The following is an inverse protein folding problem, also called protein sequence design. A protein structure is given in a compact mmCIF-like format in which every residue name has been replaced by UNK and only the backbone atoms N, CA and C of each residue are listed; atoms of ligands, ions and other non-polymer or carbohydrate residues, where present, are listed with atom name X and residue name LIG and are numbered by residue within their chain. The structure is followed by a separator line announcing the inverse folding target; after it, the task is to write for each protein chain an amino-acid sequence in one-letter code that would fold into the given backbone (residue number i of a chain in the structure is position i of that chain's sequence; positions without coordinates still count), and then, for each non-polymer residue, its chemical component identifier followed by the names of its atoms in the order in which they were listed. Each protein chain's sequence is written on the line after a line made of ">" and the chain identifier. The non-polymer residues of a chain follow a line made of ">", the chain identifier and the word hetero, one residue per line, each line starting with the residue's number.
data_IF_462032176073
#
_entry.id   IF_462032176073
#
_cell.length_a   1.000
_cell.length_b   1.000
_cell.length_c   1.000
_cell.angle_alpha   90.00
_cell.angle_beta   90.00
_cell.angle_gamma   90.00
#
_symmetry.space_group_name_H-M   'P 1'
#
loop_
_entity.id
_entity.type
_entity.pdbx_description
1 polymer ?
#
# COMPACT_ATOMS: atom_id res chain seq x y z
N UNK A 1 5.86 -16.96 -17.93
CA UNK A 1 5.58 -16.63 -16.33
C UNK A 1 6.28 -16.52 -14.69
N UNK A 2 8.03 -16.99 -14.89
CA UNK A 2 8.44 -17.13 -13.89
C UNK A 2 8.97 -15.64 -13.74
N UNK A 3 9.22 -14.70 -15.05
CA UNK A 3 9.78 -13.75 -15.40
C UNK A 3 8.94 -12.21 -14.43
N UNK A 4 8.04 -12.27 -15.07
CA UNK A 4 6.81 -11.73 -14.65
C UNK A 4 6.54 -11.48 -13.03
N UNK A 5 6.37 -12.94 -12.37
CA UNK A 5 6.08 -13.12 -10.84
C UNK A 5 7.52 -12.37 -9.92
N UNK A 6 8.86 -12.43 -11.04
CA UNK A 6 9.58 -11.70 -10.13
C UNK A 6 9.81 -10.28 -9.97
N UNK A 7 9.23 -9.67 -11.69
CA UNK A 7 8.85 -8.39 -11.77
C UNK A 7 8.03 -7.96 -10.65
N UNK A 8 6.81 -8.55 -10.30
CA UNK A 8 6.20 -8.33 -9.42
C UNK A 8 6.90 -8.18 -8.08
N UNK A 9 7.61 -8.95 -7.64
CA UNK A 9 7.86 -9.36 -6.03
C UNK A 9 9.19 -7.76 -6.15
N UNK A 10 9.99 -8.10 -7.09
CA UNK A 10 10.94 -6.55 -7.52
C UNK A 10 10.03 -5.23 -6.94
N UNK A 11 8.99 -4.89 -7.99
CA UNK A 11 8.65 -3.72 -7.81
C UNK A 11 7.67 -3.82 -6.51
N UNK A 12 7.30 -4.70 -5.75
CA UNK A 12 6.59 -4.61 -4.81
C UNK A 12 7.62 -4.04 -3.53
N UNK A 13 8.72 -4.78 -3.55
CA UNK A 13 10.17 -4.38 -2.78
C UNK A 13 10.14 -2.93 -2.97
N UNK A 14 10.36 -2.43 -3.89
CA UNK A 14 10.56 -0.65 -4.42
C UNK A 14 9.15 0.15 -4.05
N UNK A 15 8.13 -0.35 -3.64
CA UNK A 15 7.16 0.24 -3.42
C UNK A 15 7.10 0.14 -1.81
N UNK A 16 7.35 -0.74 -0.85
CA UNK A 16 7.85 -1.04 -0.25
C UNK A 16 8.73 0.03 1.10
N UNK A 17 10.01 -0.30 -0.07
CA UNK A 17 10.90 1.48 0.34
C UNK A 17 10.05 2.52 0.49
N UNK A 18 9.50 3.03 -0.89
CA UNK A 18 8.69 3.78 -0.61
C UNK A 18 7.72 4.61 0.42
N UNK A 19 6.97 3.60 0.87
CA UNK A 19 6.17 3.33 1.97
C UNK A 19 6.65 3.60 3.02
N UNK A 20 7.83 3.17 3.33
CA UNK A 20 8.63 2.91 4.28
C UNK A 20 9.32 4.39 4.87
N UNK A 21 9.63 5.05 3.66
CA UNK A 21 10.02 6.91 3.76
C UNK A 21 8.95 7.30 4.05
N UNK A 22 7.62 7.10 3.27
CA UNK A 22 6.90 7.90 4.08
C UNK A 22 6.26 7.79 5.28
N UNK A 23 5.50 6.36 5.64
CA UNK A 23 5.82 6.73 6.85
C UNK A 23 6.46 7.04 8.26
N UNK A 24 7.54 6.90 7.89
CA UNK A 24 8.75 7.15 8.82
C UNK A 24 8.52 9.03 8.89
N UNK A 25 8.41 9.35 7.82
CA UNK A 25 8.33 11.05 7.62
C UNK A 25 7.28 11.43 8.62
N UNK A 26 5.77 10.85 8.32
CA UNK A 26 4.54 11.01 8.72
C UNK A 26 4.68 10.69 10.14
N UNK A 27 5.57 9.47 10.42
CA UNK A 27 5.43 9.40 12.39
C UNK A 27 6.67 10.85 12.63
N UNK A 28 7.57 10.59 12.32
CA UNK A 28 8.67 12.02 12.97
C UNK A 28 7.59 13.65 12.39
N UNK A 29 6.84 13.48 11.36
CA UNK A 29 5.94 14.87 11.21
C UNK A 29 4.70 14.53 12.00
N UNK A 30 3.75 13.64 12.61
CA UNK A 30 3.11 14.06 13.49
C UNK A 30 3.83 14.58 14.83
N UNK A 31 4.91 15.33 14.76
CA UNK A 31 5.11 16.23 15.75
C UNK A 31 5.98 17.74 15.18
N UNK A 32 5.72 18.08 13.66
CA UNK A 32 5.91 18.91 13.66
C UNK A 32 5.43 19.56 12.25
N UNK A 33 4.78 18.51 11.50
CA UNK A 33 4.31 18.71 9.72
C UNK A 33 3.10 19.86 9.55
N UNK A 34 3.16 21.01 8.63
CA UNK A 34 2.31 21.84 7.91
C UNK A 34 1.09 21.33 7.32
N UNK A 35 1.39 19.71 7.43
CA UNK A 35 0.07 19.35 7.00
C UNK A 35 -1.18 19.28 8.65
N UNK A 36 -0.88 19.60 9.20
CA UNK A 36 -1.67 20.14 10.27
C UNK A 36 -2.65 21.69 9.85
N UNK A 37 -2.32 22.25 8.51
CA UNK A 37 -2.82 23.26 8.39
C UNK A 37 -4.66 22.74 8.35
N UNK A 38 -5.36 22.62 9.44
CA UNK A 38 -6.90 22.38 9.27
C UNK A 38 -7.35 21.67 10.53
N UNK A 39 -6.70 21.20 11.19
CA UNK A 39 -6.62 20.65 12.85
C UNK A 39 -7.45 18.68 12.68
N UNK A 40 -6.84 18.41 11.63
CA UNK A 40 -6.87 16.95 11.40
C UNK A 40 -5.50 16.34 11.49
N UNK A 41 -4.84 15.57 12.42
CA UNK A 41 -3.53 14.82 12.84
C UNK A 41 -3.78 13.66 11.95
N UNK A 42 -3.91 13.24 10.32
CA UNK A 42 -3.99 12.58 9.91
C UNK A 42 -3.18 11.56 10.54
N UNK A 43 -3.67 10.51 11.45
CA UNK A 43 -2.75 9.31 12.00
C UNK A 43 -2.21 8.49 10.36
N UNK A 44 -1.01 7.46 10.82
CA UNK A 44 -0.77 6.54 9.49
C UNK A 44 -1.67 5.68 9.46
N UNK A 45 -2.64 5.27 10.69
CA UNK A 45 -3.38 4.24 10.05
C UNK A 45 -4.69 4.58 9.39
N UNK A 46 -5.14 5.94 9.35
CA UNK A 46 -6.24 6.47 8.52
C UNK A 46 -5.68 5.86 6.86
N UNK A 47 -4.45 6.57 6.84
CA UNK A 47 -3.72 6.57 5.24
C UNK A 47 -3.50 5.14 5.06
N UNK A 48 -3.71 4.25 5.52
CA UNK A 48 -3.71 2.60 5.84
C UNK A 48 -4.77 2.51 5.50
N UNK A 49 -6.29 2.73 6.30
CA UNK A 49 -7.27 2.70 5.56
C UNK A 49 -7.89 3.36 4.18
N UNK A 50 -7.18 4.33 3.75
CA UNK A 50 -7.79 4.99 2.95
C UNK A 50 -7.37 4.10 1.34
N UNK A 51 -6.45 3.76 1.50
CA UNK A 51 -5.16 2.86 0.31
C UNK A 51 -6.30 1.77 0.35
N UNK A 52 -6.42 1.36 1.68
CA UNK A 52 -6.97 -0.37 1.63
C UNK A 52 -8.33 0.01 1.16
N UNK A 53 -9.18 0.74 1.32
CA UNK A 53 -10.50 1.06 0.70
C UNK A 53 -10.30 1.33 -0.56
N UNK A 54 -9.46 1.98 -1.24
CA UNK A 54 -9.29 2.56 -2.29
C UNK A 54 -9.18 1.25 -3.25
N UNK A 55 -8.17 -0.05 -2.97
CA UNK A 55 -8.08 -1.32 -3.60
C UNK A 55 -8.93 -2.21 -3.60
N UNK A 56 -9.70 -1.87 -2.19
CA UNK A 56 -11.31 -3.14 -2.72
C UNK A 56 -11.89 -2.06 -3.54
N UNK A 57 -12.54 -1.11 -3.49
CA UNK A 57 -13.23 -0.19 -4.38
C UNK A 57 -12.84 -0.50 -6.11
N UNK A 58 -11.26 -0.57 -6.12
CA UNK A 58 -10.87 -1.03 -7.19
C UNK A 58 -10.92 -2.46 -7.88
N UNK A 59 -10.42 -3.47 -6.89
CA UNK A 59 -10.93 -4.82 -7.16
C UNK A 59 -12.85 -4.94 -7.44
N UNK A 60 -13.65 -4.57 -6.41
CA UNK A 60 -15.18 -4.52 -7.07
C UNK A 60 -15.42 -3.77 -8.04
N UNK A 61 -15.17 -2.82 -8.74
CA UNK A 61 -15.37 -2.52 -10.28
C UNK A 61 -14.98 -2.83 -11.79
N UNK A 62 -13.39 -4.10 -10.67
CA UNK A 62 -12.93 -4.68 -11.78
C UNK A 62 -13.80 -6.38 -11.84
N UNK A 63 -14.47 -6.66 -10.91
CA UNK A 63 -15.07 -7.82 -10.38
C UNK A 63 -13.89 -8.99 -9.97
N UNK A 64 -12.74 -8.16 -9.68
CA UNK A 64 -11.92 -9.08 -8.80
C UNK A 64 -11.77 -9.37 -7.80
N UNK A 65 -13.00 -10.43 -7.19
CA UNK A 65 -13.36 -10.83 -6.12
C UNK A 65 -11.81 -11.72 -5.66
N UNK A 66 -11.18 -12.19 -6.24
CA UNK A 66 -9.61 -12.90 -5.66
C UNK A 66 -8.76 -11.50 -4.94
N UNK A 67 -8.38 -10.42 -5.80
CA UNK A 67 -8.07 -9.46 -5.43
C UNK A 67 -8.34 -8.75 -4.07
N UNK A 68 -9.61 -8.75 -3.59
CA UNK A 68 -10.68 -8.34 -2.66
C UNK A 68 -10.17 -9.63 -1.32
N UNK A 69 -10.52 -10.88 -1.53
CA UNK A 69 -9.86 -11.66 -0.84
C UNK A 69 -8.38 -12.01 -0.16
N UNK A 70 -7.58 -11.92 -1.30
CA UNK A 70 -5.96 -11.69 -1.02
C UNK A 70 -5.78 -10.25 -0.36
N UNK A 71 -5.77 -9.22 -0.49
CA UNK A 71 -6.02 -7.55 -0.07
C UNK A 71 -6.46 -8.38 1.56
N UNK A 72 -7.37 -8.96 2.30
CA UNK A 72 -7.81 -8.81 3.51
C UNK A 72 -7.17 -9.59 4.05
N UNK A 73 -6.67 -10.86 3.46
CA UNK A 73 -5.83 -12.03 3.98
C UNK A 73 -4.33 -11.38 4.53
N UNK A 74 -3.83 -10.70 2.90
CA UNK A 74 -2.32 -10.33 3.40
C UNK A 74 -2.14 -8.82 3.68
N UNK A 75 -3.28 -7.74 4.13
CA UNK A 75 -3.10 -6.90 4.78
C UNK A 75 -3.64 -6.13 5.61
N UNK A 76 -4.29 -7.41 6.43
CA UNK A 76 -4.61 -6.81 7.70
C UNK A 76 -3.45 -7.67 8.56
N UNK A 77 -3.28 -6.45 9.84
CA UNK A 77 -2.45 -6.92 10.87
C UNK A 77 -3.62 -7.71 11.81
N UNK A 78 -2.61 -8.94 12.57
CA UNK A 78 -2.94 -9.35 14.20
C UNK A 78 -3.73 -8.77 14.84
N UNK A 79 -4.43 -7.34 14.84
CA UNK A 79 -4.97 -6.77 15.90
C UNK A 79 -6.25 -6.63 14.45
N UNK A 80 -6.33 -6.49 13.89
CA UNK A 80 -6.73 -6.66 12.28
C UNK A 80 -7.21 -5.14 11.94
N UNK A 81 -6.50 -4.54 11.95
CA UNK A 81 -6.25 -3.19 11.32
C UNK A 81 -5.50 -3.24 10.36
N UNK A 82 -5.20 -2.02 9.08
CA UNK A 82 -5.04 -2.17 7.67
C UNK A 82 -3.61 -2.27 7.92
N UNK A 83 -2.68 -2.73 7.17
CA UNK A 83 -1.15 -2.65 7.14
C UNK A 83 -0.96 -2.53 5.55
N UNK A 84 -0.49 -1.65 5.14
CA UNK A 84 -0.15 -1.49 3.67
C UNK A 84 1.99 -2.11 3.68
N UNK A 85 1.58 -2.10 4.41
CA UNK A 85 3.93 -2.60 4.59
C UNK A 85 3.27 -3.36 5.04
N UNK A 86 2.86 -4.71 5.37
CA UNK A 86 3.01 -5.93 5.48
C UNK A 86 2.88 -6.28 4.46
N UNK A 87 1.49 -6.09 3.12
CA UNK A 87 0.84 -6.30 2.86
C UNK A 87 2.19 -6.14 1.45
N UNK A 88 2.58 -5.21 1.33
CA UNK A 88 3.70 -5.02 0.39
C UNK A 88 5.33 -5.99 0.51
N UNK A 89 5.32 -6.05 1.93
CA UNK A 89 6.14 -7.34 2.59
C UNK A 89 6.37 -8.70 2.01
N UNK A 90 4.40 -9.18 1.77
CA UNK A 90 4.07 -10.45 1.45
C UNK A 90 4.06 -10.14 0.31
N UNK A 91 3.51 -9.45 -0.54
CA UNK A 91 3.57 -9.53 -2.24
C UNK A 91 5.33 -9.50 -2.54
N UNK A 92 6.37 -8.80 -1.48
CA UNK A 92 8.19 -9.06 -2.11
C UNK A 92 8.70 -10.39 -1.75
N UNK A 93 7.55 -11.33 -0.79
CA UNK A 93 8.63 -12.21 0.03
C UNK A 93 8.09 -13.64 -1.55
N UNK A 94 6.94 -13.36 -1.77
CA UNK A 94 6.60 -14.37 -2.68
C UNK A 94 6.53 -14.25 -4.19
N UNK A 95 6.64 -15.16 -5.42
CA UNK A 95 6.54 -14.71 -6.81
C UNK A 95 5.04 -14.22 -6.93
N UNK A 96 4.54 -13.34 -7.69
CA UNK A 96 3.56 -12.65 -8.18
C UNK A 96 2.40 -13.48 -8.81
N UNK A 97 1.64 -13.97 -8.73
CA UNK A 97 0.59 -14.13 -9.90
C UNK A 97 -0.28 -12.67 -10.25
N UNK A 98 -1.06 -12.70 -10.88
CA UNK A 98 -1.95 -12.06 -11.72
C UNK A 98 -2.70 -11.31 -10.77
N UNK A 99 -3.16 -11.43 -9.70
CA UNK A 99 -3.58 -10.49 -8.32
C UNK A 99 -2.93 -9.61 -7.97
N UNK A 100 -1.54 -10.18 -7.40
CA UNK A 100 -0.38 -9.60 -6.91
C UNK A 100 0.16 -8.28 -8.20
N UNK A 101 0.29 -8.68 -9.36
CA UNK A 101 0.66 -7.76 -10.67
C UNK A 101 -0.95 -6.70 -10.54
N UNK A 102 -2.48 -7.20 -10.05
CA UNK A 102 -2.50 -5.83 -10.26
C UNK A 102 -2.63 -5.02 -8.95
N UNK A 103 -2.19 -5.72 -7.50
CA UNK A 103 -2.10 -4.80 -6.70
C UNK A 103 -1.20 -3.74 -6.60
N UNK A 104 0.23 -4.05 -7.12
CA UNK A 104 1.02 -3.68 -7.80
C UNK A 104 0.56 -2.93 -8.17
N UNK A 105 0.31 -2.86 -9.23
CA UNK A 105 -0.07 -1.80 -9.83
C UNK A 105 -0.42 -0.63 -9.84
N UNK A 106 -1.70 -0.64 -8.70
CA UNK A 106 -2.68 0.34 -8.51
C UNK A 106 -1.72 0.62 -7.41
N UNK A 107 -1.02 0.46 -6.43
CA UNK A 107 -0.11 0.59 -5.42
C UNK A 107 1.15 1.60 -5.52
N UNK A 108 1.62 1.60 -6.78
CA UNK A 108 2.19 1.85 -7.87
C UNK A 108 1.90 3.36 -8.26
N UNK A 109 0.97 3.24 -8.79
CA UNK A 109 0.16 4.74 -9.60
C UNK A 109 0.11 5.66 -7.88
N UNK A 110 -0.65 5.17 -6.56
CA UNK A 110 -0.61 5.99 -5.67
C UNK A 110 0.12 6.55 -5.02
N UNK A 111 1.11 5.39 -4.30
CA UNK A 111 2.59 5.94 -3.37
C UNK A 111 3.71 6.40 -4.50
N UNK A 112 3.85 6.12 -5.67
CA UNK A 112 4.53 7.28 -6.24
C UNK A 112 3.77 8.25 -6.73
N UNK A 113 2.59 8.79 -6.57
CA UNK A 113 2.17 9.98 -7.00
C UNK A 113 2.27 10.91 -5.64
N UNK A 114 2.18 10.35 -4.40
CA UNK A 114 2.02 10.56 -3.24
C UNK A 114 3.59 10.78 -2.84
N UNK A 115 5.06 9.84 -2.80
CA UNK A 115 6.18 10.41 -3.22
C UNK A 115 6.61 11.91 -4.03
N UNK A 116 6.00 12.01 -4.81
CA UNK A 116 5.99 13.24 -5.73
C UNK A 116 5.58 14.51 -5.14
N UNK A 117 4.57 14.62 -4.00
CA UNK A 117 4.25 15.48 -3.24
C UNK A 117 4.96 16.15 -2.41
N UNK A 118 5.47 14.78 -1.55
CA UNK A 118 6.06 15.45 -0.55
C UNK A 118 7.47 14.91 -0.27
N UNK A 119 8.36 15.13 -2.01
CA UNK A 119 9.53 15.07 -2.11
C UNK A 119 10.08 16.15 -2.68
#
# INVERSE_FOLDING_TARGET
>A
MEAAAHAVSVEARELLDIWDRLARQHVALAGSCACSAGGVTLQLQDFEQDIADYLLGQAERNGRADVAALLRERGRADDGTWSIGALLGALAGAPGDDTCAFLVARLGKTLRSFAKLHG
#
